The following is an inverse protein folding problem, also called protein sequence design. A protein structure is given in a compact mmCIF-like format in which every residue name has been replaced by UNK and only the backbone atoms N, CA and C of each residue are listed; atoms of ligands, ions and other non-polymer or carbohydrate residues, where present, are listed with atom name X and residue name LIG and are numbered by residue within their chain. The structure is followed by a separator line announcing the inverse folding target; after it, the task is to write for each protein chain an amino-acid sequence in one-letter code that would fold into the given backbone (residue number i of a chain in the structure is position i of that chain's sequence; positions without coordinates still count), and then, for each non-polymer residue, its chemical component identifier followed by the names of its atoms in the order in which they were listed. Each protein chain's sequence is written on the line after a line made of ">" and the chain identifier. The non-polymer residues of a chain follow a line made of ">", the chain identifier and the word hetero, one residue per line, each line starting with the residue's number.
data_IF_568786565563
#
_entry.id   IF_568786565563
#
_cell.length_a   1.000
_cell.length_b   1.000
_cell.length_c   1.000
_cell.angle_alpha   90.00
_cell.angle_beta   90.00
_cell.angle_gamma   90.00
#
_symmetry.space_group_name_H-M   'P 1'
#
loop_
_entity.id
_entity.type
_entity.pdbx_description
1 polymer ?
#
# COMPACT_ATOMS: atom_id res chain seq x y z
N UNK A 1 1.57 4.74 -8.93
CA UNK A 1 1.29 4.19 -7.78
C UNK A 1 2.59 2.91 -7.72
N UNK A 2 3.64 3.02 -7.21
CA UNK A 2 4.45 2.25 -7.24
C UNK A 2 4.23 1.41 -5.49
N UNK A 3 4.75 -0.21 -6.03
CA UNK A 3 4.55 -1.11 -5.02
C UNK A 3 5.74 -2.04 -5.20
N UNK A 4 6.00 -2.16 -4.22
CA UNK A 4 7.43 -2.92 -3.83
C UNK A 4 7.40 -4.14 -2.97
N UNK A 5 7.58 -4.99 -3.41
CA UNK A 5 8.20 -6.58 -2.45
C UNK A 5 9.22 -7.12 -2.12
N UNK A 6 9.85 -7.94 -1.39
CA UNK A 6 10.57 -8.17 -0.72
C UNK A 6 10.58 -10.10 -0.52
N UNK A 7 11.18 -11.32 -1.25
CA UNK A 7 10.88 -12.14 -1.17
C UNK A 7 12.52 -13.08 -0.87
N UNK A 8 12.15 -14.23 -0.20
CA UNK A 8 13.24 -14.96 -0.64
C UNK A 8 13.91 -15.39 -1.76
N UNK A 9 12.75 -15.62 -2.96
CA UNK A 9 13.03 -16.41 -4.20
C UNK A 9 12.17 -15.15 -5.12
N UNK A 10 13.07 -15.32 -6.51
CA UNK A 10 12.08 -13.90 -7.61
C UNK A 10 10.66 -14.93 -7.74
N UNK A 11 10.85 -16.24 -8.37
CA UNK A 11 9.28 -16.41 -8.10
C UNK A 11 8.58 -16.36 -7.18
N UNK A 12 8.73 -16.30 -5.71
CA UNK A 12 8.18 -15.94 -4.47
C UNK A 12 7.48 -14.14 -4.85
N UNK A 13 8.69 -13.61 -4.84
CA UNK A 13 8.11 -12.15 -5.04
C UNK A 13 8.04 -11.27 -6.05
N UNK A 14 7.99 -12.26 -7.39
CA UNK A 14 6.83 -11.85 -8.62
C UNK A 14 5.56 -12.06 -8.04
N UNK A 15 5.43 -13.54 -7.69
CA UNK A 15 3.84 -13.98 -7.57
C UNK A 15 3.37 -13.05 -6.32
N UNK A 16 4.18 -12.35 -5.50
CA UNK A 16 3.30 -11.84 -4.06
C UNK A 16 3.14 -10.65 -5.26
N UNK A 17 3.35 -9.42 -5.63
CA UNK A 17 3.47 -9.00 -6.32
C UNK A 17 2.23 -9.04 -7.58
N UNK A 18 2.04 -10.17 -8.03
CA UNK A 18 0.96 -9.93 -8.84
C UNK A 18 -0.37 -10.74 -8.57
N UNK A 19 -0.21 -10.99 -7.20
CA UNK A 19 -1.05 -11.38 -6.70
C UNK A 19 -1.66 -9.59 -5.29
N UNK A 20 -1.06 -9.54 -4.84
CA UNK A 20 -1.09 -7.85 -4.78
C UNK A 20 -2.04 -6.93 -5.47
N UNK A 21 -1.46 -6.80 -6.57
CA UNK A 21 -1.82 -6.54 -7.77
C UNK A 21 -3.33 -6.52 -8.26
N UNK A 22 -3.23 -8.10 -8.49
CA UNK A 22 -5.16 -8.57 -8.49
C UNK A 22 -6.29 -8.20 -7.92
N UNK A 23 -5.98 -7.93 -6.42
CA UNK A 23 -6.82 -7.96 -5.43
C UNK A 23 -6.94 -6.28 -5.30
N UNK A 24 -5.80 -5.82 -5.53
CA UNK A 24 -5.86 -4.09 -5.74
C UNK A 24 -7.11 -4.00 -6.58
N UNK A 25 -7.43 -4.66 -7.93
CA UNK A 25 -7.86 -4.17 -8.79
C UNK A 25 -9.12 -4.61 -9.14
N UNK A 26 -9.62 -5.41 -7.99
CA UNK A 26 -10.48 -5.70 -7.60
C UNK A 26 -11.56 -5.44 -6.89
N UNK A 27 -11.03 -4.06 -6.14
CA UNK A 27 -11.50 -3.15 -4.77
C UNK A 27 -12.59 -2.13 -5.82
N UNK A 28 -13.67 -2.50 -5.30
CA UNK A 28 -14.80 -1.54 -5.35
C UNK A 28 -14.44 -0.16 -5.75
N UNK A 29 -14.56 0.75 -7.02
CA UNK A 29 -14.13 1.17 -7.55
C UNK A 29 -12.68 2.08 -7.67
N UNK A 30 -12.19 1.08 -7.92
CA UNK A 30 -11.06 0.85 -8.78
C UNK A 30 -11.11 0.35 -9.74
N UNK A 31 -9.96 1.15 -10.78
CA UNK A 31 -9.32 0.29 -12.23
C UNK A 31 -7.95 0.79 -12.91
N UNK A 32 -7.19 -0.43 -12.63
CA UNK A 32 -5.84 -0.27 -13.03
C UNK A 32 -6.14 -0.03 -14.57
N UNK A 33 -5.28 1.25 -14.70
CA UNK A 33 -5.31 1.58 -16.44
C UNK A 33 -4.01 1.19 -17.13
N UNK A 34 -2.43 0.98 -16.23
CA UNK A 34 -1.76 0.81 -16.49
C UNK A 34 -1.38 -0.35 -15.48
N UNK A 35 0.00 -1.33 -15.89
CA UNK A 35 0.80 -1.88 -15.05
C UNK A 35 1.73 -2.55 -15.51
N UNK A 36 2.75 -2.40 -15.12
CA UNK A 36 4.40 -1.96 -15.75
C UNK A 36 5.56 -2.85 -14.67
N UNK A 37 5.40 -4.56 -14.52
CA UNK A 37 6.34 -5.11 -13.68
C UNK A 37 7.81 -4.52 -14.18
N UNK A 38 8.22 -4.63 -13.27
CA UNK A 38 9.57 -4.19 -13.44
C UNK A 38 10.68 -5.45 -13.42
N UNK A 39 12.10 -5.10 -13.81
CA UNK A 39 12.68 -6.54 -13.83
C UNK A 39 13.04 -6.47 -12.16
N UNK A 40 12.60 -8.09 -11.68
CA UNK A 40 13.49 -8.11 -10.51
C UNK A 40 14.54 -8.35 -9.89
N UNK A 41 15.10 -7.58 -9.31
CA UNK A 41 16.31 -7.62 -8.70
C UNK A 41 17.03 -8.00 -7.40
N UNK A 42 18.21 -8.72 -7.55
CA UNK A 42 19.08 -9.61 -6.67
C UNK A 42 18.98 -8.66 -5.10
N UNK A 43 19.16 -8.62 -3.93
CA UNK A 43 19.75 -7.76 -2.87
C UNK A 43 20.17 -8.46 -1.94
N UNK A 44 21.71 -8.12 -1.61
CA UNK A 44 22.15 -8.83 -0.96
C UNK A 44 22.34 -8.41 0.19
N UNK A 45 21.94 -9.20 1.54
CA UNK A 45 21.93 -8.95 2.80
C UNK A 45 20.80 -7.50 3.44
N UNK A 46 19.31 -7.49 2.78
CA UNK A 46 18.49 -6.94 2.99
C UNK A 46 17.92 -7.08 4.94
N UNK A 47 18.31 -7.97 5.31
CA UNK A 47 18.54 -8.34 7.20
C UNK A 47 19.38 -8.80 7.09
N UNK A 48 20.08 -9.03 8.90
CA UNK A 48 20.80 -9.74 9.46
C UNK A 48 21.02 -11.29 9.11
N UNK A 49 19.86 -11.42 8.94
CA UNK A 49 19.40 -13.20 9.02
C UNK A 49 19.03 -13.72 7.73
N UNK A 50 19.04 -12.92 6.27
CA UNK A 50 19.00 -13.19 4.95
C UNK A 50 20.09 -12.60 3.95
N UNK A 51 20.37 -13.68 3.71
CA UNK A 51 21.81 -13.65 3.00
C UNK A 51 21.18 -12.37 1.49
N UNK A 52 20.57 -13.10 1.01
CA UNK A 52 19.93 -12.68 -0.23
C UNK A 52 18.48 -12.58 -0.49
N UNK A 53 17.87 -11.64 -1.13
CA UNK A 53 16.53 -11.37 -1.47
C UNK A 53 16.25 -11.03 -2.86
N UNK A 54 14.70 -11.00 -2.87
CA UNK A 54 14.69 -10.63 -4.62
C UNK A 54 13.88 -9.12 -4.03
N UNK A 55 13.95 -8.52 -4.52
CA UNK A 55 13.39 -7.21 -4.72
C UNK A 55 12.20 -6.70 -6.18
N UNK A 56 11.14 -6.82 -5.90
CA UNK A 56 10.21 -6.78 -7.31
C UNK A 56 9.73 -5.46 -6.98
N UNK A 57 9.40 -5.04 -8.32
CA UNK A 57 8.64 -3.29 -8.40
C UNK A 57 7.83 -3.51 -9.65
N UNK A 58 6.77 -2.99 -9.34
CA UNK A 58 5.70 -2.91 -10.04
C UNK A 58 4.76 -1.57 -9.92
N UNK A 59 4.68 -0.47 -11.29
CA UNK A 59 4.16 0.59 -11.10
C UNK A 59 3.05 1.08 -11.42
N UNK A 60 2.35 1.13 -11.03
CA UNK A 60 0.37 1.34 -11.70
C UNK A 60 0.26 2.52 -11.85
N UNK A 61 -0.59 2.89 -13.05
CA UNK A 61 -1.78 3.67 -12.89
C UNK A 61 -3.19 3.34 -12.92
N UNK A 62 -3.56 4.07 -11.77
CA UNK A 62 -4.76 3.68 -11.88
C UNK A 62 -5.63 4.63 -11.21
N UNK A 63 -7.15 4.32 -11.62
CA UNK A 63 -8.28 5.17 -11.50
C UNK A 63 -9.25 4.77 -10.76
N UNK A 64 -9.26 5.62 -9.35
CA UNK A 64 -10.01 5.77 -8.29
C UNK A 64 -11.56 6.46 -8.45
N UNK A 65 -12.76 6.01 -7.67
CA UNK A 65 -13.66 6.92 -7.96
C UNK A 65 -13.85 7.87 -6.85
N UNK A 66 -13.62 8.36 -6.11
CA UNK A 66 -12.82 9.47 -4.89
C UNK A 66 -11.81 9.51 -4.74
N UNK A 67 -11.41 10.84 -3.90
CA UNK A 67 -10.35 10.33 -3.55
C UNK A 67 -10.08 9.32 -1.87
N UNK A 68 -11.50 9.40 -1.28
CA UNK A 68 -11.57 8.44 -0.27
C UNK A 68 -11.01 7.08 -0.64
N UNK A 69 -11.21 6.57 -1.88
CA UNK A 69 -10.80 5.13 -2.26
C UNK A 69 -9.72 5.11 -2.61
N UNK A 70 -9.04 6.04 -3.09
CA UNK A 70 -7.67 6.61 -3.37
C UNK A 70 -6.91 5.87 -1.49
N UNK A 71 -7.46 6.99 -0.79
CA UNK A 71 -6.82 6.93 0.66
C UNK A 71 -6.88 5.49 1.21
N UNK A 72 -8.02 5.01 0.95
CA UNK A 72 -8.16 3.33 1.30
C UNK A 72 -7.33 2.27 0.65
N UNK A 73 -6.68 2.27 -0.41
CA UNK A 73 -5.79 1.75 -1.48
C UNK A 73 -4.04 2.00 -0.62
N UNK A 74 -3.91 3.40 -0.28
CA UNK A 74 -2.61 3.50 0.49
C UNK A 74 -2.76 2.91 1.75
N UNK A 75 -3.53 3.40 2.20
CA UNK A 75 -3.76 2.57 3.62
C UNK A 75 -3.32 0.99 3.91
N UNK A 76 -3.98 0.47 2.82
CA UNK A 76 -4.83 -1.11 2.83
C UNK A 76 -3.21 -1.78 1.98
N UNK A 77 -2.61 -1.16 0.71
CA UNK A 77 -1.95 -1.81 0.16
C UNK A 77 -0.37 -1.57 0.49
N UNK A 78 -0.13 -0.23 0.82
CA UNK A 78 0.85 0.41 0.88
C UNK A 78 2.09 0.14 0.39
N UNK A 79 1.94 1.84 -0.76
CA UNK A 79 2.46 1.36 -1.83
C UNK A 79 4.09 2.52 -1.22
N UNK A 80 4.84 2.33 -2.05
CA UNK A 80 6.45 2.70 -1.71
C UNK A 80 5.93 4.57 -1.97
N UNK A 81 5.24 4.74 -3.02
CA UNK A 81 5.35 5.89 -3.96
C UNK A 81 3.92 6.53 -4.39
N UNK A 82 3.52 7.56 -4.00
CA UNK A 82 2.23 8.00 -5.21
C UNK A 82 2.14 9.11 -5.41
N UNK A 83 1.82 9.19 -6.87
CA UNK A 83 1.71 10.56 -7.42
C UNK A 83 0.19 10.55 -7.85
N UNK A 84 -0.39 11.83 -7.65
CA UNK A 84 -1.50 12.44 -8.29
C UNK A 84 -1.52 12.93 -9.04
N UNK A 85 -1.59 12.41 -10.58
CA UNK A 85 -1.49 12.95 -12.04
C UNK A 85 -2.65 13.97 -12.08
N UNK A 86 -4.28 13.33 -12.13
CA UNK A 86 -5.17 14.32 -12.21
C UNK A 86 -6.12 14.21 -11.04
N UNK A 87 -7.08 14.60 -10.74
CA UNK A 87 -7.14 16.02 -11.46
C UNK A 87 -6.17 17.22 -10.60
N UNK A 88 -5.55 18.25 -10.77
CA UNK A 88 -5.03 18.86 -9.94
C UNK A 88 -5.47 19.91 -8.93
N UNK A 89 -6.89 19.64 -8.97
CA UNK A 89 -7.21 19.91 -7.57
C UNK A 89 -8.39 19.08 -6.89
N UNK A 90 -8.39 18.73 -5.74
CA UNK A 90 -9.39 17.79 -5.17
C UNK A 90 -10.01 18.28 -4.22
N UNK A 91 -11.25 18.55 -4.24
CA UNK A 91 -12.13 19.00 -3.19
C UNK A 91 -12.79 18.23 -2.48
N UNK A 92 -12.51 17.55 -1.08
CA UNK A 92 -13.44 16.63 -0.50
C UNK A 92 -14.44 17.86 0.64
N UNK A 93 -15.29 16.71 1.37
CA UNK A 93 -16.30 17.84 2.31
C UNK A 93 -15.82 17.27 3.64
N UNK A 94 -16.21 17.72 4.74
CA UNK A 94 -15.80 17.67 5.77
C UNK A 94 -16.47 16.08 6.62
N UNK A 95 -17.78 15.38 5.94
CA UNK A 95 -17.62 14.13 6.49
C UNK A 95 -17.24 13.13 5.53
N UNK A 96 -16.35 13.61 3.84
CA UNK A 96 -15.44 12.57 3.49
C UNK A 96 -13.93 12.96 4.26
N UNK A 97 -13.34 14.11 4.77
CA UNK A 97 -12.12 14.32 5.67
C UNK A 97 -12.61 13.79 6.98
N UNK A 98 -13.41 13.57 7.56
CA UNK A 98 -13.94 12.65 8.51
C UNK A 98 -13.95 11.41 8.45
N UNK A 99 -14.30 10.42 7.82
CA UNK A 99 -13.61 9.17 7.21
C UNK A 99 -12.68 9.16 6.79
N UNK A 100 -11.40 9.96 6.53
CA UNK A 100 -10.33 9.37 6.20
C UNK A 100 -9.71 9.45 7.05
N UNK A 101 -9.72 10.92 8.34
CA UNK A 101 -9.26 10.92 9.67
C UNK A 101 -9.41 9.35 10.86
N UNK A 102 -10.76 8.89 10.71
CA UNK A 102 -11.42 7.90 11.50
C UNK A 102 -10.65 6.26 10.43
N UNK A 103 -10.22 6.44 9.15
CA UNK A 103 -9.84 5.39 8.89
C UNK A 103 -8.28 5.28 9.07
N UNK A 104 -7.41 6.27 9.29
CA UNK A 104 -6.03 7.37 9.92
C UNK A 104 -5.82 6.29 11.12
N UNK A 105 -6.78 6.81 11.65
CA UNK A 105 -6.84 6.85 13.41
C UNK A 105 -7.05 5.26 13.64
N UNK A 106 -7.89 4.29 12.89
CA UNK A 106 -8.09 2.89 13.24
C UNK A 106 -6.40 2.15 12.84
N UNK A 107 -6.09 2.56 12.04
CA UNK A 107 -4.76 1.99 10.99
C UNK A 107 -3.42 2.08 12.32
N UNK A 108 -3.69 3.41 12.88
CA UNK A 108 -2.97 3.66 14.02
C UNK A 108 -2.81 2.88 15.15
N UNK A 109 -4.16 2.50 15.25
CA UNK A 109 -4.59 1.91 16.58
C UNK A 109 -4.42 0.50 16.51
N UNK A 110 -4.23 0.13 15.02
CA UNK A 110 -4.53 -1.31 14.60
C UNK A 110 -2.40 -1.82 14.77
N UNK A 111 -1.39 -0.53 14.33
CA UNK A 111 -0.23 -0.83 14.60
C UNK A 111 0.24 -0.69 15.78
N UNK A 112 -0.22 0.21 16.74
CA UNK A 112 0.37 0.01 18.01
C UNK A 112 -0.48 -1.21 18.61
N UNK A 113 -1.19 -1.87 18.21
CA UNK A 113 -1.80 -3.05 19.00
C UNK A 113 -1.00 -4.43 18.75
N UNK A 114 0.18 -4.39 16.94
CA UNK A 114 0.76 -5.30 16.86
C UNK A 114 1.66 -5.18 17.55
N UNK A 115 2.20 -3.54 17.68
CA UNK A 115 3.79 -3.83 17.98
C UNK A 115 3.86 -3.63 19.38
N UNK A 116 2.75 -3.36 20.70
CA UNK A 116 2.52 -3.06 21.63
C UNK A 116 1.74 -4.41 22.54
N UNK A 117 1.11 -4.90 21.96
CA UNK A 117 -0.22 -6.14 21.97
C UNK A 117 -1.24 -5.02 22.65
N UNK A 118 -1.19 -3.49 22.09
CA UNK A 118 -2.35 -2.76 22.36
C UNK A 118 -2.28 -1.54 23.34
N UNK A 119 -3.31 -0.49 23.08
CA UNK A 119 -3.00 0.66 23.67
C UNK A 119 -3.34 0.91 25.00
N UNK A 120 -1.84 1.15 25.76
CA UNK A 120 -2.09 1.43 27.35
C UNK A 120 -2.88 2.33 27.38
N UNK A 121 -3.49 2.40 28.02
CA UNK A 121 -4.50 3.91 28.62
C UNK A 121 -4.41 3.90 29.76
N UNK A 122 -3.64 5.34 29.87
CA UNK A 122 -3.32 5.58 31.62
C UNK A 122 -4.50 6.29 32.08
N UNK A 123 -5.14 6.05 33.09
CA UNK A 123 -6.42 6.72 33.37
C UNK A 123 -6.22 6.97 34.55
N UNK A 124 -5.44 7.43 35.17
CA UNK A 124 -5.18 8.36 36.28
C UNK A 124 -5.25 9.89 35.80
#
# INVERSE_FOLDING_TARGET
>A
MMIEALGVTEAATRSALENHVRKLGLEKGVMIAKKDFKKTEKVSKPFENIKTAYSGVVELEVLTKDYDRLVFLVLNYAPSAIEVLEPKKISIDAGEAQGILNSLAELMHRFVGLTRGGIMVDTK
#
